data_IF_872670448867
#
_entry.id   IF_872670448867
#
_cell.length_a   1.000
_cell.length_b   1.000
_cell.length_c   1.000
_cell.angle_alpha   90.00
_cell.angle_beta   90.00
_cell.angle_gamma   90.00
#
_symmetry.space_group_name_H-M   'P 1'
#
loop_
_entity.id
_entity.type
_entity.pdbx_description
1 polymer ?
#
# COMPACT_ATOMS: atom_id res chain seq x y z
N UNK A 1 -17.18 10.49 39.58
CA UNK A 1 -16.40 9.23 38.92
C UNK A 1 -14.94 9.21 39.31
N UNK A 2 -14.74 8.52 40.24
CA UNK A 2 -13.41 8.34 40.84
C UNK A 2 -13.04 6.70 39.80
N UNK A 3 -12.40 7.29 38.52
CA UNK A 3 -12.06 6.47 38.26
C UNK A 3 -10.23 6.38 38.44
N UNK A 4 -9.48 5.68 38.99
CA UNK A 4 -8.57 5.57 40.33
C UNK A 4 -7.06 4.86 38.82
N UNK A 5 -7.25 4.58 37.62
CA UNK A 5 -6.66 3.99 36.83
C UNK A 5 -5.82 5.10 35.96
N UNK A 6 -6.33 6.44 36.22
CA UNK A 6 -5.17 7.05 35.24
C UNK A 6 -4.11 8.12 36.37
N UNK A 7 -3.09 6.96 36.24
CA UNK A 7 -1.91 6.95 36.87
C UNK A 7 -1.44 7.59 35.46
N UNK A 8 -0.41 9.07 35.81
CA UNK A 8 0.15 9.37 34.41
C UNK A 8 1.93 8.38 34.61
N UNK A 9 1.43 7.79 33.79
CA UNK A 9 2.76 6.87 33.37
C UNK A 9 3.59 7.25 32.09
N UNK A 10 4.98 7.80 32.44
CA UNK A 10 5.40 8.34 31.51
C UNK A 10 6.32 6.72 30.83
N UNK A 11 6.14 6.52 29.67
CA UNK A 11 7.24 5.46 28.99
C UNK A 11 8.31 6.35 28.08
N UNK A 12 9.52 5.68 28.37
CA UNK A 12 10.79 5.69 27.89
C UNK A 12 10.86 4.34 26.76
N UNK A 13 10.82 4.78 25.33
CA UNK A 13 10.74 4.02 24.63
C UNK A 13 11.94 4.11 23.57
N UNK A 14 13.27 3.27 23.55
CA UNK A 14 14.39 3.76 23.02
C UNK A 14 14.56 3.17 21.81
N UNK A 15 14.57 3.53 20.68
CA UNK A 15 14.92 3.02 19.04
C UNK A 15 16.04 3.61 18.61
N UNK A 16 16.75 2.17 18.06
CA UNK A 16 18.43 2.34 17.48
C UNK A 16 18.12 1.92 16.40
N UNK A 17 18.35 2.59 14.94
CA UNK A 17 17.94 2.31 13.75
C UNK A 17 19.45 2.55 12.88
N UNK A 18 19.69 1.52 11.52
CA UNK A 18 20.75 1.93 10.71
C UNK A 18 20.46 1.49 9.39
N UNK A 19 20.03 2.70 8.39
CA UNK A 19 19.67 2.66 7.01
C UNK A 19 21.21 2.76 6.24
N UNK A 20 21.33 1.36 5.56
CA UNK A 20 22.63 1.37 4.27
C UNK A 20 21.83 1.06 3.26
N UNK A 21 22.39 1.93 1.92
CA UNK A 21 21.89 1.63 0.68
C UNK A 21 23.40 1.92 -0.30
N UNK A 22 23.75 1.17 -1.53
CA UNK A 22 24.11 1.60 -2.47
C UNK A 22 23.36 1.73 -3.29
N UNK A 23 23.77 2.40 -4.57
CA UNK A 23 23.72 3.05 -6.11
C UNK A 23 24.48 2.73 -7.17
N UNK A 24 24.06 1.41 -7.76
CA UNK A 24 24.63 1.26 -8.57
C UNK A 24 23.83 1.91 -10.08
N UNK A 25 24.36 2.69 -11.34
CA UNK A 25 23.88 2.73 -12.65
C UNK A 25 24.42 1.96 -13.95
N UNK A 26 23.99 1.93 -14.90
CA UNK A 26 24.48 1.67 -16.30
C UNK A 26 23.64 2.41 -17.16
N UNK A 27 24.38 2.44 -18.38
CA UNK A 27 23.30 2.87 -19.70
C UNK A 27 23.66 1.62 -20.58
N UNK A 28 22.21 1.17 -21.34
CA UNK A 28 22.17 0.62 -22.14
C UNK A 28 21.68 0.68 -23.02
N UNK A 29 21.30 0.27 -24.42
CA UNK A 29 20.54 0.50 -25.88
C UNK A 29 19.71 -0.76 -26.32
N UNK A 30 18.60 -0.38 -26.32
CA UNK A 30 17.32 -1.74 -26.51
C UNK A 30 16.48 -0.79 -27.79
N UNK A 31 16.82 -1.77 -29.05
CA UNK A 31 15.86 -1.49 -29.87
C UNK A 31 16.30 0.08 -30.49
N UNK A 32 17.49 0.09 -30.56
CA UNK A 32 17.75 2.04 -31.04
C UNK A 32 17.63 2.97 -29.83
N UNK A 33 16.80 3.01 -28.66
CA UNK A 33 16.75 4.18 -27.88
C UNK A 33 17.70 3.71 -26.42
N UNK A 34 18.08 4.80 -26.03
CA UNK A 34 19.20 4.96 -24.71
C UNK A 34 18.21 4.77 -23.85
N UNK A 35 18.59 3.98 -22.42
CA UNK A 35 18.15 3.93 -21.19
C UNK A 35 18.88 4.09 -20.31
N UNK A 36 18.80 4.21 -18.91
CA UNK A 36 19.97 4.42 -17.80
C UNK A 36 19.11 3.51 -17.36
N UNK A 37 19.86 2.62 -16.33
CA UNK A 37 19.21 1.61 -15.44
C UNK A 37 20.34 1.73 -14.13
N UNK A 38 19.11 2.06 -12.86
CA UNK A 38 19.54 1.92 -11.60
C UNK A 38 19.03 0.49 -10.86
N UNK A 39 20.24 0.27 -9.43
CA UNK A 39 19.84 -0.94 -9.21
C UNK A 39 20.59 -0.47 -7.77
N UNK A 40 19.34 -0.07 -6.48
CA UNK A 40 19.69 0.03 -5.46
C UNK A 40 19.03 -0.91 -4.68
N UNK A 41 20.24 -1.73 -3.55
CA UNK A 41 20.04 -2.79 -2.64
C UNK A 41 20.01 -1.50 -1.28
N UNK A 42 19.41 -2.18 -0.34
CA UNK A 42 19.16 -1.40 0.83
C UNK A 42 19.33 -2.48 1.93
N UNK A 43 20.07 -2.24 3.32
CA UNK A 43 19.61 -2.65 4.34
C UNK A 43 19.61 -2.20 4.84
N UNK A 44 18.35 -2.32 6.16
CA UNK A 44 17.86 -1.39 6.90
C UNK A 44 17.64 -2.55 8.59
N UNK A 45 17.87 -2.01 9.72
CA UNK A 45 18.21 -2.83 10.63
C UNK A 45 17.65 -1.54 11.83
N UNK A 46 17.05 -2.12 12.53
CA UNK A 46 16.11 -1.63 13.49
C UNK A 46 15.85 -2.19 14.71
N UNK A 47 16.37 -1.70 16.03
CA UNK A 47 15.70 -2.54 17.31
C UNK A 47 15.11 -1.29 18.51
N UNK A 48 13.83 -1.30 18.87
CA UNK A 48 13.29 -1.07 19.54
C UNK A 48 12.81 -1.67 20.65
N UNK A 49 13.54 -0.86 21.92
CA UNK A 49 12.99 -2.22 23.57
C UNK A 49 11.65 -2.28 23.59
N UNK A 50 11.10 -3.38 24.26
CA UNK A 50 10.43 -3.49 25.08
C UNK A 50 9.80 -2.74 26.27
N UNK A 51 8.94 -2.06 26.03
CA UNK A 51 7.99 -1.36 27.19
C UNK A 51 6.54 -2.28 27.23
N UNK A 52 6.23 -2.55 28.64
CA UNK A 52 4.48 -2.55 29.38
C UNK A 52 3.64 -1.33 28.83
N UNK A 53 3.02 -1.46 27.38
CA UNK A 53 1.90 -0.62 26.80
C UNK A 53 0.63 -1.00 27.50
N UNK A 54 0.33 -1.96 28.21
CA UNK A 54 -1.13 -2.56 28.15
C UNK A 54 -2.13 -1.88 28.91
N UNK A 55 -1.39 -1.10 29.65
CA UNK A 55 -1.97 -0.16 30.78
C UNK A 55 -2.62 0.51 29.83
N UNK A 56 -2.08 1.65 28.90
CA UNK A 56 -2.57 2.87 27.97
C UNK A 56 -3.66 2.54 26.82
N UNK A 57 -4.76 3.42 26.72
CA UNK A 57 -5.85 3.44 26.13
C UNK A 57 -5.52 3.52 24.80
N UNK A 58 -5.83 2.83 23.92
CA UNK A 58 -5.55 2.88 22.18
C UNK A 58 -7.08 3.68 21.91
N UNK A 59 -6.25 4.71 21.09
CA UNK A 59 -7.51 5.17 19.87
C UNK A 59 -7.32 5.45 18.67
N UNK A 60 -5.69 5.84 18.33
CA UNK A 60 -5.86 5.34 17.01
C UNK A 60 -4.94 4.99 16.26
N UNK A 61 -4.01 3.40 17.43
CA UNK A 61 -3.37 2.85 16.40
C UNK A 61 -3.79 1.72 15.58
N UNK A 62 -2.91 1.71 14.46
CA UNK A 62 -3.37 0.64 13.77
C UNK A 62 -2.18 0.45 12.87
N UNK A 63 -1.92 -0.98 12.28
CA UNK A 63 -1.23 -1.91 12.19
C UNK A 63 -0.85 -1.26 10.34
N UNK A 64 0.35 -0.70 10.06
CA UNK A 64 0.64 -0.12 8.68
C UNK A 64 0.52 -1.33 8.11
N UNK A 65 0.19 -0.81 6.52
CA UNK A 65 0.05 -2.00 5.50
C UNK A 65 1.50 -2.19 4.47
N UNK A 66 1.84 -3.47 4.78
CA UNK A 66 3.31 -3.49 3.85
C UNK A 66 3.28 -2.67 3.18
N UNK A 67 4.23 -2.11 2.27
CA UNK A 67 4.61 -1.85 1.39
C UNK A 67 5.99 -1.13 1.05
N UNK A 68 6.12 -0.40 0.03
CA UNK A 68 7.77 -0.17 -0.43
C UNK A 68 8.42 0.46 0.59
N UNK A 69 7.79 1.35 1.70
CA UNK A 69 7.82 2.72 2.46
C UNK A 69 8.24 1.75 4.02
N UNK A 70 7.02 1.34 4.38
CA UNK A 70 6.37 0.65 5.62
C UNK A 70 7.35 -0.63 6.08
N UNK A 71 8.03 -1.19 5.12
CA UNK A 71 9.05 -2.25 4.76
C UNK A 71 10.17 -2.12 5.52
N UNK A 72 10.55 -0.46 5.60
CA UNK A 72 11.76 -0.30 5.92
C UNK A 72 11.53 1.02 6.78
N UNK A 73 10.42 0.52 8.18
CA UNK A 73 10.05 1.62 9.03
C UNK A 73 10.49 0.71 10.43
N UNK A 74 11.03 1.62 11.43
CA UNK A 74 10.91 1.09 12.88
C UNK A 74 9.89 0.90 13.26
N UNK A 75 8.56 1.50 13.26
CA UNK A 75 7.49 0.85 13.62
C UNK A 75 6.62 0.43 12.88
N UNK A 76 5.77 -0.61 13.15
CA UNK A 76 4.69 -0.70 12.43
C UNK A 76 3.23 -0.35 12.64
N UNK A 77 2.92 0.28 13.73
CA UNK A 77 1.83 1.40 14.17
C UNK A 77 2.02 2.46 13.63
N UNK A 78 0.76 2.62 13.06
CA UNK A 78 0.53 4.30 12.66
C UNK A 78 -0.36 4.59 14.49
N UNK A 79 -0.26 6.05 13.96
CA UNK A 79 -0.90 6.57 15.64
C UNK A 79 0.26 6.64 16.27
N UNK A 80 -0.40 7.34 17.37
CA UNK A 80 1.10 7.79 19.06
C UNK A 80 0.86 7.04 19.67
N UNK A 81 -0.13 6.14 19.98
CA UNK A 81 -0.61 5.32 21.17
C UNK A 81 -0.07 4.02 21.36
N UNK A 82 0.67 3.58 20.65
CA UNK A 82 1.32 2.59 20.77
C UNK A 82 3.20 2.11 19.93
N UNK A 83 4.31 1.72 20.08
CA UNK A 83 5.25 1.09 19.79
C UNK A 83 5.53 0.21 19.56
N UNK A 84 5.52 -0.63 18.81
CA UNK A 84 6.13 -1.66 18.41
C UNK A 84 7.11 -2.31 19.11
N UNK A 85 8.28 -3.14 19.96
CA UNK A 85 9.00 -3.65 20.44
C UNK A 85 9.39 -4.56 18.73
N UNK A 86 10.88 -4.19 18.94
CA UNK A 86 11.20 -4.50 17.62
C UNK A 86 12.87 -5.09 17.55
N UNK A 87 12.89 -6.26 17.10
CA UNK A 87 14.37 -6.60 16.44
C UNK A 87 14.42 -6.71 15.65
N UNK A 88 14.91 -6.04 14.30
CA UNK A 88 14.68 -6.69 12.30
C UNK A 88 16.18 -6.05 11.92
N UNK A 89 15.82 -6.75 10.97
CA UNK A 89 16.70 -6.54 9.72
C UNK A 89 15.90 -6.97 8.23
N UNK A 90 15.56 -5.56 7.68
CA UNK A 90 15.47 -5.62 6.51
C UNK A 90 16.04 -5.61 5.03
N UNK A 91 16.05 -6.45 4.28
CA UNK A 91 16.48 -6.27 3.40
C UNK A 91 15.75 -6.01 1.86
N UNK A 92 16.52 -5.11 1.40
CA UNK A 92 15.46 -4.82 0.00
C UNK A 92 17.11 -4.82 -1.37
N UNK A 93 16.03 -4.56 -2.54
CA UNK A 93 16.29 -3.86 -3.42
C UNK A 93 15.38 -3.28 -4.51
N UNK A 94 15.85 -2.21 -5.30
CA UNK A 94 14.69 -1.42 -5.98
C UNK A 94 15.49 -1.37 -7.57
N UNK A 95 15.26 -1.29 -8.31
CA UNK A 95 15.53 -1.04 -10.20
C UNK A 95 14.68 0.16 -10.33
N UNK A 96 15.42 0.94 -11.37
CA UNK A 96 14.41 1.75 -12.76
C UNK A 96 15.22 1.71 -13.47
N UNK A 97 14.51 1.84 -14.72
CA UNK A 97 14.76 1.91 -15.83
C UNK A 97 13.99 3.59 -16.53
N UNK A 98 15.05 4.20 -17.27
CA UNK A 98 14.91 5.66 -17.27
C UNK A 98 15.13 5.49 -18.93
N UNK A 99 14.28 6.23 -19.66
CA UNK A 99 14.64 6.36 -20.96
C UNK A 99 15.30 7.94 -21.15
N UNK A 100 15.95 8.10 -22.47
CA UNK A 100 17.03 9.42 -22.57
C UNK A 100 16.29 11.13 -22.45
N UNK A 101 14.56 11.01 -22.24
CA UNK A 101 14.17 11.83 -21.76
C UNK A 101 13.75 12.05 -20.40
N UNK A 102 14.70 11.34 -19.36
CA UNK A 102 13.94 11.21 -17.97
C UNK A 102 12.80 10.72 -17.57
N UNK A 103 12.43 9.94 -18.22
CA UNK A 103 10.72 9.46 -18.22
C UNK A 103 11.04 7.56 -17.60
N UNK A 104 10.91 7.52 -16.48
CA UNK A 104 10.60 6.21 -15.57
C UNK A 104 9.24 5.14 -16.33
N UNK A 105 10.49 3.62 -17.57
CA UNK A 105 9.71 2.90 -18.02
C UNK A 105 9.48 2.23 -17.16
N UNK A 106 10.17 1.76 -16.47
CA UNK A 106 10.29 0.69 -15.58
C UNK A 106 11.03 0.77 -13.79
N UNK A 107 9.69 0.46 -12.72
CA UNK A 107 10.51 0.47 -11.86
C UNK A 107 10.21 -0.83 -11.43
N UNK A 108 10.65 -1.32 -10.05
CA UNK A 108 10.39 -2.73 -9.24
C UNK A 108 11.24 -2.76 -7.91
N UNK A 109 10.35 -3.01 -7.20
CA UNK A 109 10.89 -3.13 -5.75
C UNK A 109 10.29 -4.73 -5.20
N UNK A 110 12.02 -5.71 -4.69
CA UNK A 110 11.63 -6.61 -3.66
C UNK A 110 12.45 -6.51 -2.32
N UNK A 111 11.39 -6.81 -1.79
CA UNK A 111 12.18 -6.52 -0.20
C UNK A 111 11.82 -7.77 0.83
N UNK A 112 12.01 -8.19 2.29
CA UNK A 112 11.64 -8.70 3.06
C UNK A 112 12.15 -8.62 4.52
N UNK A 113 11.28 -8.43 4.92
CA UNK A 113 12.13 -8.36 6.80
C UNK A 113 12.30 -9.48 7.31
N UNK A 114 12.96 -9.57 8.24
CA UNK A 114 13.49 -10.88 9.48
C UNK A 114 13.72 -10.25 10.73
N UNK A 115 12.65 -10.78 11.56
CA UNK A 115 12.35 -10.64 13.15
C UNK A 115 13.63 -11.05 13.57
N UNK A 116 14.35 -10.92 14.52
CA UNK A 116 15.60 -11.29 15.36
C UNK A 116 15.28 -12.08 17.03
N UNK A 117 14.00 -11.56 17.25
CA UNK A 117 13.50 -11.71 18.77
C UNK A 117 11.88 -11.62 18.07
N UNK A 118 11.34 -12.04 19.10
CA UNK A 118 9.39 -11.93 19.30
C UNK A 118 9.58 -10.61 19.47
N UNK A 119 7.86 -10.53 18.84
CA UNK A 119 7.25 -8.72 19.22
C UNK A 119 6.42 -9.13 20.26
N UNK A 120 6.56 -8.63 20.93
CA UNK A 120 5.26 -8.52 22.47
C UNK A 120 4.52 -7.16 22.60
N UNK A 121 4.44 -6.62 22.00
CA UNK A 121 3.54 -4.97 21.87
C UNK A 121 2.91 -5.58 20.50
N UNK A 122 1.57 -6.43 20.52
CA UNK A 122 0.71 -6.31 19.64
C UNK A 122 -0.65 -5.73 19.75
N UNK A 123 -1.36 -5.90 19.10
CA UNK A 123 -3.07 -5.45 19.10
C UNK A 123 -4.12 -6.30 19.31
N UNK A 124 -5.07 -6.55 19.92
CA UNK A 124 -5.72 -7.81 20.10
C UNK A 124 -5.82 -8.49 18.46
N UNK A 125 -6.19 -7.82 17.41
CA UNK A 125 -6.29 -8.65 16.14
C UNK A 125 -4.99 -9.61 15.63
N UNK A 126 -4.03 -9.11 16.40
CA UNK A 126 -2.24 -9.88 16.29
C UNK A 126 -2.78 -11.03 17.16
N UNK A 127 -2.78 -11.07 18.11
CA UNK A 127 -2.36 -12.06 18.98
C UNK A 127 -3.35 -14.07 18.41
N UNK A 128 -4.42 -13.46 17.69
CA UNK A 128 -5.09 -14.27 16.75
C UNK A 128 -4.65 -14.90 15.66
N UNK A 129 -3.59 -14.03 14.96
CA UNK A 129 -2.79 -14.67 13.78
C UNK A 129 -1.24 -15.07 13.59
N UNK A 130 -0.96 -16.12 13.13
CA UNK A 130 -0.09 -17.07 12.98
C UNK A 130 1.23 -16.01 12.49
N UNK A 131 0.67 -15.19 11.12
CA UNK A 131 1.58 -14.37 10.61
C UNK A 131 2.19 -13.63 11.42
N UNK A 132 1.38 -13.01 12.68
CA UNK A 132 2.36 -12.13 13.50
C UNK A 132 3.58 -12.85 14.41
N UNK A 133 3.58 -13.94 14.49
CA UNK A 133 4.77 -14.74 15.37
C UNK A 133 5.77 -15.45 14.35
N UNK A 134 5.58 -14.72 12.93
CA UNK A 134 6.36 -15.71 12.16
C UNK A 134 8.07 -14.41 12.33
N UNK A 135 9.08 -15.22 12.45
CA UNK A 135 10.18 -15.00 11.91
C UNK A 135 10.59 -13.97 10.94
N UNK A 136 9.77 -13.68 10.06
CA UNK A 136 9.47 -13.36 8.59
C UNK A 136 8.46 -12.87 8.21
N UNK A 137 8.82 -11.13 7.93
CA UNK A 137 7.34 -11.01 7.24
C UNK A 137 6.82 -11.61 5.80
N UNK A 138 6.13 -10.88 5.28
CA UNK A 138 5.56 -11.53 3.72
C UNK A 138 6.39 -11.39 2.99
N UNK A 139 7.37 -11.88 1.58
CA UNK A 139 8.46 -11.19 0.63
C UNK A 139 7.31 -9.91 -0.30
N UNK A 140 7.73 -8.83 0.25
CA UNK A 140 6.98 -7.93 -1.05
C UNK A 140 7.94 -7.70 -1.67
N UNK A 141 6.85 -7.47 -3.43
CA UNK A 141 7.48 -7.28 -4.42
C UNK A 141 6.36 -6.50 -5.01
N UNK A 142 7.08 -5.12 -6.31
CA UNK A 142 6.07 -4.71 -6.89
C UNK A 142 6.43 -4.00 -7.94
N UNK A 143 5.90 -3.93 -8.78
CA UNK A 143 6.63 -3.29 -10.50
C UNK A 143 5.30 -2.30 -10.94
N UNK A 144 6.51 -1.81 -11.42
CA UNK A 144 5.27 -0.58 -12.06
C UNK A 144 6.28 -0.40 -13.88
N UNK A 145 4.84 0.19 -14.21
CA UNK A 145 5.76 0.17 -16.21
C UNK A 145 4.37 1.01 -16.92
N UNK A 146 5.50 1.87 -17.60
CA UNK A 146 4.65 2.93 -18.77
C UNK A 146 4.85 2.17 -19.34
N UNK A 147 3.92 1.52 -20.27
CA UNK A 147 4.02 0.66 -21.98
C UNK A 147 3.95 1.83 -22.67
N UNK A 148 3.00 2.55 -22.60
CA UNK A 148 2.90 3.90 -23.69
C UNK A 148 3.41 5.41 -23.05
N UNK A 149 3.21 5.96 -23.44
CA UNK A 149 3.30 7.70 -22.66
C UNK A 149 2.08 7.82 -21.46
N UNK A 150 0.79 7.42 -22.48
CA UNK A 150 -0.94 7.14 -21.49
C UNK A 150 -0.98 6.06 -20.94
N UNK A 151 -0.12 5.15 -20.61
CA UNK A 151 -0.76 4.35 -19.93
C UNK A 151 0.58 3.22 -19.17
N UNK A 152 -0.03 2.99 -17.60
CA UNK A 152 0.71 2.55 -16.97
C UNK A 152 0.16 1.65 -15.94
N UNK A 153 1.21 0.81 -15.84
CA UNK A 153 0.48 -0.63 -15.23
C UNK A 153 1.11 -0.62 -13.64
N UNK A 154 0.51 -1.64 -13.04
CA UNK A 154 1.65 -0.96 -11.51
C UNK A 154 0.47 -2.51 -11.16
N UNK A 155 1.35 -3.03 -10.38
CA UNK A 155 1.56 -4.98 -9.70
C UNK A 155 2.14 -4.65 -8.27
N UNK A 156 1.76 -4.86 -7.44
CA UNK A 156 1.68 -5.51 -5.85
C UNK A 156 1.77 -6.62 -5.51
N UNK A 157 2.63 -7.48 -5.08
CA UNK A 157 2.13 -8.91 -4.43
C UNK A 157 3.49 -9.21 -3.13
N UNK A 158 2.55 -9.59 -1.67
CA UNK A 158 3.14 -10.10 -0.65
C UNK A 158 2.59 -11.52 -0.58
N UNK A 159 4.04 -12.49 -0.41
CA UNK A 159 3.65 -13.85 -0.47
C UNK A 159 4.12 -14.45 0.74
N UNK A 160 3.73 -14.91 1.69
CA UNK A 160 4.25 -16.03 2.89
C UNK A 160 5.06 -16.85 2.21
N UNK A 161 6.27 -16.55 2.38
CA UNK A 161 7.11 -18.13 2.32
C UNK A 161 7.14 -19.66 3.00
N UNK A 162 6.68 -18.69 4.39
CA UNK A 162 6.05 -19.74 5.58
C UNK A 162 5.22 -20.84 5.30
N UNK A 163 4.27 -20.08 4.75
CA UNK A 163 2.90 -20.77 4.60
C UNK A 163 2.69 -20.87 3.17
N UNK A 164 3.44 -20.64 2.23
CA UNK A 164 2.99 -20.88 0.52
C UNK A 164 1.82 -20.36 0.16
N UNK A 165 1.20 -18.79 0.44
CA UNK A 165 0.26 -18.40 -0.08
C UNK A 165 0.74 -16.72 0.39
N UNK A 166 -0.27 -16.40 -0.96
CA UNK A 166 -0.59 -15.12 -1.10
C UNK A 166 -1.09 -14.24 -0.02
N UNK A 167 -0.48 -13.34 0.63
CA UNK A 167 -1.69 -12.32 1.23
C UNK A 167 -1.88 -11.23 0.91
N UNK A 168 -1.47 -10.48 -0.33
CA UNK A 168 -2.28 -9.81 -1.32
C UNK A 168 -1.49 -9.43 -2.23
N UNK A 169 -2.42 -9.25 -3.21
CA UNK A 169 -1.89 -8.83 -4.53
C UNK A 169 -2.96 -7.87 -4.85
N UNK A 170 -2.46 -6.78 -5.75
CA UNK A 170 -2.81 -5.60 -6.01
C UNK A 170 -2.43 -5.83 -7.80
N UNK A 171 -2.98 -5.05 -8.42
CA UNK A 171 -3.21 -4.92 -9.77
C UNK A 171 -3.80 -3.94 -10.48
N UNK A 172 -3.36 -2.61 -11.21
CA UNK A 172 -3.99 -1.78 -11.63
C UNK A 172 -3.70 -1.11 -13.12
N UNK A 173 -4.46 -0.39 -13.66
CA UNK A 173 -4.14 -0.17 -15.26
C UNK A 173 -4.15 1.24 -14.90
N UNK A 174 -4.03 2.36 -15.50
CA UNK A 174 -4.18 3.93 -15.51
C UNK A 174 -4.02 4.00 -16.88
N UNK A 175 -4.57 4.64 -17.88
CA UNK A 175 -4.84 4.88 -19.08
C UNK A 175 -5.53 6.62 -19.29
N UNK A 176 -4.32 7.43 -19.64
CA UNK A 176 -4.54 9.11 -19.14
C UNK A 176 -4.00 9.55 -20.31
N UNK A 177 -4.99 9.56 -21.62
CA UNK A 177 -4.14 10.13 -22.81
C UNK A 177 -4.19 11.95 -23.44
N UNK A 178 -5.34 12.28 -22.37
CA UNK A 178 -4.93 14.08 -22.22
C UNK A 178 -5.19 14.08 -20.93
N UNK A 179 -5.56 15.89 -20.83
CA UNK A 179 -5.87 16.56 -19.75
C UNK A 179 -7.29 15.76 -19.85
N UNK A 180 -8.13 15.70 -18.29
CA UNK A 180 -9.08 15.16 -18.09
C UNK A 180 -9.68 14.49 -18.47
N UNK A 181 -8.67 13.27 -19.54
CA UNK A 181 -9.29 11.98 -20.00
C UNK A 181 -8.40 10.90 -18.64
N UNK A 182 -9.06 10.20 -18.45
CA UNK A 182 -8.28 8.94 -17.70
C UNK A 182 -9.75 7.94 -17.40
N UNK A 183 -9.00 6.75 -17.63
CA UNK A 183 -9.20 5.35 -16.86
C UNK A 183 -8.74 4.70 -16.03
N UNK A 184 -8.98 3.83 -15.25
CA UNK A 184 -8.68 3.05 -14.03
C UNK A 184 -8.95 2.25 -14.16
N UNK A 185 -8.26 0.99 -13.89
CA UNK A 185 -8.85 -0.69 -13.75
C UNK A 185 -7.84 -0.91 -12.73
N UNK A 186 -8.45 -1.64 -11.94
CA UNK A 186 -7.73 -2.35 -10.63
C UNK A 186 -8.38 -3.48 -10.25
N UNK A 187 -7.94 -4.14 -9.53
CA UNK A 187 -8.29 -5.65 -9.06
C UNK A 187 -7.23 -5.89 -7.67
N UNK A 188 -7.85 -6.36 -6.72
CA UNK A 188 -7.24 -6.73 -5.37
C UNK A 188 -7.70 -7.81 -4.51
N UNK A 189 -6.68 -8.53 -4.21
CA UNK A 189 -7.25 -9.82 -3.40
C UNK A 189 -6.06 -9.41 -1.84
N UNK A 190 -7.07 -9.69 -0.75
CA UNK A 190 -6.30 -9.51 0.63
C UNK A 190 -6.83 -10.70 0.78
N UNK A 191 -5.90 -11.66 1.49
CA UNK A 191 -6.32 -12.86 2.46
C UNK A 191 -6.49 -12.40 3.63
N UNK A 192 -7.66 -12.35 4.68
CA UNK A 192 -8.12 -11.75 5.81
C UNK A 192 -7.76 -13.24 6.69
N UNK A 193 -7.22 -13.51 7.51
CA UNK A 193 -6.93 -14.87 8.64
C UNK A 193 -7.90 -14.10 9.74
N UNK A 194 -8.91 -12.66 9.83
CA UNK A 194 -9.49 -12.49 11.04
C UNK A 194 -11.16 -12.89 10.26
N UNK A 195 -10.98 -13.37 8.88
CA UNK A 195 -12.50 -13.47 8.14
C UNK A 195 -12.43 -14.48 7.64
N UNK A 196 -13.53 -14.90 7.53
CA UNK A 196 -13.96 -16.21 7.03
C UNK A 196 -14.02 -16.26 5.09
N UNK A 197 -13.79 -15.35 4.47
CA UNK A 197 -13.98 -14.63 3.37
C UNK A 197 -12.64 -13.93 2.70
N UNK A 198 -11.87 -14.44 2.00
CA UNK A 198 -11.54 -13.08 1.68
C UNK A 198 -11.62 -12.08 0.98
N UNK A 199 -10.96 -10.97 0.52
CA UNK A 199 -11.17 -9.50 -0.21
C UNK A 199 -11.10 -9.86 -1.34
N UNK A 200 -11.90 -9.88 -2.47
CA UNK A 200 -11.32 -9.81 -4.09
C UNK A 200 -12.42 -9.05 -4.27
N UNK A 201 -11.79 -7.98 -4.81
CA UNK A 201 -12.40 -6.66 -4.89
C UNK A 201 -11.90 -6.65 -6.99
N UNK A 202 -12.91 -5.94 -7.83
CA UNK A 202 -12.48 -5.21 -8.97
C UNK A 202 -13.10 -4.01 -9.07
N UNK A 203 -12.92 -2.81 -9.65
CA UNK A 203 -13.34 -1.33 -9.56
C UNK A 203 -12.67 -0.75 -11.34
N UNK A 204 -13.47 -0.32 -11.52
CA UNK A 204 -13.16 0.77 -12.71
C UNK A 204 -13.92 1.96 -12.44
N UNK A 205 -13.28 3.17 -13.03
CA UNK A 205 -13.43 4.39 -12.76
C UNK A 205 -12.73 5.05 -14.01
N UNK A 206 -13.35 6.08 -13.87
CA UNK A 206 -13.32 7.28 -14.83
C UNK A 206 -13.46 8.46 -15.50
N UNK A 207 -13.03 9.29 -15.75
CA UNK A 207 -13.47 10.27 -16.41
C UNK A 207 -13.43 11.23 -17.82
N UNK A 208 -14.23 11.49 -19.01
CA UNK A 208 -14.11 11.89 -20.18
C UNK A 208 -14.87 13.17 -20.47
N UNK A 209 -14.30 14.26 -21.09
CA UNK A 209 -14.51 15.09 -21.79
C UNK A 209 -15.94 14.75 -22.73
N UNK A 210 -16.79 15.38 -22.53
CA UNK A 210 -18.11 15.20 -23.55
C UNK A 210 -17.95 16.72 -24.95
N UNK A 211 -17.42 17.38 -24.75
CA UNK A 211 -16.96 18.92 -25.39
C UNK A 211 -17.78 19.91 -24.41
N UNK A 212 -18.02 21.01 -25.11
CA UNK A 212 -18.76 22.47 -24.39
C UNK A 212 -18.32 22.62 -23.18
N UNK A 213 -17.04 22.61 -22.10
CA UNK A 213 -17.57 22.57 -20.77
C UNK A 213 -17.63 21.27 -19.92
N UNK A 214 -18.74 20.23 -20.62
CA UNK A 214 -19.33 19.06 -19.81
C UNK A 214 -17.88 17.86 -19.89
N UNK A 215 -17.42 17.25 -18.90
CA UNK A 215 -17.18 16.22 -18.44
C UNK A 215 -18.32 14.78 -18.07
N UNK A 216 -17.98 13.78 -17.95
CA UNK A 216 -18.93 12.70 -17.13
C UNK A 216 -17.93 11.93 -16.71
N UNK A 217 -17.93 11.59 -15.17
CA UNK A 217 -17.58 10.78 -14.64
C UNK A 217 -18.26 9.23 -13.68
N UNK A 218 -17.39 8.20 -13.78
CA UNK A 218 -18.24 7.11 -13.39
C UNK A 218 -16.90 5.98 -12.44
N UNK A 219 -17.75 5.85 -11.27
CA UNK A 219 -16.77 4.61 -10.52
C UNK A 219 -17.78 3.36 -10.40
N UNK A 220 -17.11 2.09 -10.51
CA UNK A 220 -18.18 1.23 -10.09
C UNK A 220 -16.77 0.36 -9.59
N UNK A 221 -17.13 -0.28 -8.37
CA UNK A 221 -16.59 -1.38 -7.62
C UNK A 221 -17.74 -2.75 -7.39
N UNK A 222 -16.81 -3.52 -7.22
CA UNK A 222 -17.88 -4.90 -7.34
C UNK A 222 -17.09 -5.57 -6.10
N UNK A 223 -17.53 -6.45 -5.63
CA UNK A 223 -17.24 -7.88 -4.53
C UNK A 223 -16.96 -8.94 -5.78
N UNK A 224 -16.27 -9.62 -5.68
CA UNK A 224 -16.15 -10.84 -6.37
C UNK A 224 -16.02 -12.12 -5.60
N UNK A 225 -15.59 -12.54 -4.67
CA UNK A 225 -16.25 -12.94 -3.28
C UNK A 225 -17.34 -13.36 -2.73
N UNK A 226 -18.38 -11.92 -2.37
CA UNK A 226 -19.69 -11.89 -2.34
C UNK A 226 -20.42 -11.91 -3.27
N UNK A 227 -19.88 -11.69 -4.58
CA UNK A 227 -20.87 -11.50 -5.93
C UNK A 227 -21.88 -10.06 -5.52
N UNK A 228 -21.32 -9.20 -4.89
CA UNK A 228 -21.98 -8.49 -4.92
C UNK A 228 -21.68 -6.40 -5.22
N UNK A 229 -22.57 -5.46 -5.41
CA UNK A 229 -21.82 -4.08 -5.83
C UNK A 229 -21.35 -3.40 -4.31
N UNK A 230 -20.35 -3.09 -4.40
CA UNK A 230 -19.87 -2.28 -3.16
C UNK A 230 -20.27 -0.47 -3.38
N UNK A 231 -20.06 -0.15 -4.53
CA UNK A 231 -20.17 0.92 -4.71
C UNK A 231 -20.59 1.74 -6.62
N UNK A 232 -21.48 1.96 -6.69
CA UNK A 232 -21.50 2.84 -7.98
C UNK A 232 -21.88 4.06 -7.82
N UNK A 233 -21.46 4.81 -8.84
CA UNK A 233 -21.38 6.36 -9.06
C UNK A 233 -21.02 7.19 -10.69
N UNK A 234 -22.25 7.81 -10.60
CA UNK A 234 -21.87 8.52 -12.16
C UNK A 234 -22.52 9.22 -12.27
N UNK A 235 -21.95 10.60 -13.18
CA UNK A 235 -22.25 12.06 -13.08
C UNK A 235 -21.57 12.68 -14.32
N UNK A 236 -22.16 14.05 -14.20
CA UNK A 236 -21.62 14.99 -15.00
C UNK A 236 -20.92 15.78 -14.51
N UNK A 237 -19.83 16.65 -14.79
CA UNK A 237 -19.15 17.82 -14.43
C UNK A 237 -20.08 18.92 -15.70
N UNK A 238 -19.82 20.45 -15.32
CA UNK A 238 -20.34 21.43 -16.24
C UNK A 238 -18.80 22.51 -15.60
N UNK A 239 -17.78 23.10 -16.48
CA UNK A 239 -16.76 23.52 -16.48
C UNK A 239 -17.38 24.90 -17.29
N UNK A 240 -17.53 26.48 -16.94
CA UNK A 240 -18.02 27.34 -17.29
C UNK A 240 -16.77 28.21 -17.71
N UNK A 241 -15.23 28.10 -16.81
CA UNK A 241 -14.20 28.35 -16.46
C UNK A 241 -14.01 30.02 -15.47
N UNK A 242 -15.11 30.25 -14.82
CA UNK A 242 -15.49 31.34 -13.76
C UNK A 242 -16.59 30.33 -13.04
N UNK A 243 -17.05 29.69 -13.48
CA UNK A 243 -18.12 28.92 -12.54
C UNK A 243 -17.56 27.00 -12.91
N UNK A 244 -18.24 26.57 -11.90
CA UNK A 244 -18.57 24.84 -12.18
C UNK A 244 -19.86 24.38 -11.54
N UNK A 245 -19.94 23.35 -11.56
CA UNK A 245 -21.34 22.59 -11.46
C UNK A 245 -21.24 20.98 -11.37
N UNK A 246 -21.67 20.19 -10.68
CA UNK A 246 -21.36 18.78 -10.82
C UNK A 246 -22.59 18.68 -10.45
N UNK A 247 -23.43 16.93 -10.88
CA UNK A 247 -24.81 16.26 -10.59
C UNK A 247 -24.36 14.85 -10.50
N UNK A 248 -23.56 14.64 -9.36
CA UNK A 248 -23.17 13.17 -9.17
C UNK A 248 -24.94 11.84 -8.92
N UNK A 249 -24.77 10.86 -8.96
CA UNK A 249 -25.75 10.00 -8.41
C UNK A 249 -24.68 8.96 -7.78
N UNK A 250 -24.41 8.45 -6.51
CA UNK A 250 -23.84 7.53 -6.16
C UNK A 250 -24.74 6.60 -5.11
N UNK A 251 -24.25 5.27 -5.02
CA UNK A 251 -25.28 4.01 -4.74
C UNK A 251 -24.27 3.47 -3.62
N UNK A 252 -24.33 3.20 -3.12
CA UNK A 252 -23.53 1.99 -1.78
C UNK A 252 -24.73 0.99 -1.19
N UNK A 253 -24.85 0.27 -1.81
CA UNK A 253 -25.95 -1.00 -1.04
C UNK A 253 -25.35 -0.85 0.47
N UNK A 254 -26.72 -0.71 1.19
CA UNK A 254 -26.31 -1.25 2.58
C UNK A 254 -26.52 -3.21 2.57
N UNK A 255 -25.18 -3.56 3.49
CA UNK A 255 -24.70 -4.87 3.40
C UNK A 255 -26.00 -5.23 4.36
N UNK A 256 -27.42 -6.13 4.21
CA UNK A 256 -28.31 -6.69 4.89
C UNK A 256 -27.71 -7.94 5.43
N UNK A 257 -27.86 -7.53 6.88
CA UNK A 257 -27.52 -9.40 7.52
C UNK A 257 -28.58 -9.78 7.50
#
# INVERSE_FOLDING_TARGET
>A
DNNPAASNKDLFIPTFSIDSGLYFDRYFDLSGNKYSQTFEPRIFYSVTSYEDQSMLPMFDTALVDLNQNSIFSENQFVGGDRVMDSHQITFGASTRIINERGLEKFSGTIAQRFYLDDRSVLTESQFSNSDYQSDTSDLFISASTSITKDLKLNAEHQYNLDEEKTNRLAFSSRYNPDIGKFIYLGYRFINDPNSSSDIKQANISGQWPLGSGWSSVARYQYDLEGHEEIESLAGVNYDAGCWSSSILFNRIPLATN
#
